data_IF_500378290041
#
_entry.id   IF_500378290041
#
_cell.length_a   1.000
_cell.length_b   1.000
_cell.length_c   1.000
_cell.angle_alpha   90.00
_cell.angle_beta   90.00
_cell.angle_gamma   90.00
#
_symmetry.space_group_name_H-M   'P 1'
#
loop_
_entity.id
_entity.type
_entity.pdbx_description
1 polymer ?
#
# COMPACT_ATOMS: atom_id res chain seq x y z
N UNK A 1 6.50 35.30 -4.03
CA UNK A 1 6.31 33.69 -4.51
C UNK A 1 7.66 32.92 -4.54
N UNK A 2 7.93 32.28 -3.70
CA UNK A 2 9.37 30.97 -3.29
C UNK A 2 8.96 30.42 -4.50
N UNK A 3 10.10 29.78 -5.30
CA UNK A 3 9.90 28.78 -6.67
C UNK A 3 9.31 27.50 -5.50
N UNK A 4 8.50 26.98 -6.08
CA UNK A 4 8.32 25.24 -5.61
C UNK A 4 9.75 24.86 -5.48
N UNK A 5 9.70 23.87 -4.26
CA UNK A 5 10.68 22.90 -3.80
C UNK A 5 11.33 22.35 -5.16
N UNK A 6 12.48 22.17 -5.63
CA UNK A 6 12.59 21.53 -6.89
C UNK A 6 13.43 20.09 -6.34
N UNK A 7 12.82 19.81 -5.02
CA UNK A 7 13.94 18.54 -4.88
C UNK A 7 12.84 17.44 -4.72
N UNK A 8 13.04 16.31 -5.90
CA UNK A 8 11.93 15.64 -5.80
C UNK A 8 11.44 14.32 -4.70
N UNK A 9 10.26 14.48 -4.53
CA UNK A 9 9.79 13.75 -3.10
C UNK A 9 10.28 11.94 -3.57
N UNK A 10 9.88 11.58 -2.18
CA UNK A 10 11.01 10.32 -1.82
C UNK A 10 9.93 9.65 -0.79
N UNK A 11 9.77 8.14 -1.83
CA UNK A 11 8.56 7.36 -1.58
C UNK A 11 9.18 5.94 -1.21
N UNK A 12 8.61 5.44 -0.40
CA UNK A 12 8.48 4.13 -0.07
C UNK A 12 7.44 2.98 -0.20
N UNK A 13 7.70 2.43 -1.41
CA UNK A 13 6.21 1.26 -1.81
C UNK A 13 6.66 -0.15 -1.27
N UNK A 14 6.10 -0.97 -0.57
CA UNK A 14 6.47 -2.27 -0.20
C UNK A 14 5.47 -3.19 -0.70
N UNK A 15 6.35 -4.23 -1.23
CA UNK A 15 5.82 -5.71 -2.16
C UNK A 15 5.44 -5.10 -3.51
N UNK A 16 6.29 -4.37 -3.91
CA UNK A 16 6.63 -3.85 -4.92
C UNK A 16 7.05 -4.45 -6.11
N UNK A 17 7.02 -5.69 -5.98
CA UNK A 17 8.26 -6.71 -6.96
C UNK A 17 6.88 -7.10 -8.57
N UNK A 18 5.64 -7.02 -8.09
CA UNK A 18 4.54 -7.38 -9.02
C UNK A 18 3.37 -6.42 -8.91
N UNK A 19 2.68 -6.98 -9.68
CA UNK A 19 0.74 -5.99 -9.20
C UNK A 19 0.44 -5.18 -8.89
N UNK A 20 -0.29 -4.75 -8.09
CA UNK A 20 -0.20 -3.30 -7.95
C UNK A 20 0.86 -2.43 -7.13
N UNK A 21 1.66 -2.92 -6.02
CA UNK A 21 2.88 -2.54 -6.52
C UNK A 21 3.77 -2.21 -7.09
N UNK A 22 4.09 -2.84 -7.78
CA UNK A 22 4.99 -2.48 -9.27
C UNK A 22 4.29 -1.25 -10.28
N UNK A 23 2.95 -1.46 -9.80
CA UNK A 23 2.53 -0.14 -10.65
C UNK A 23 2.12 0.96 -9.63
N UNK A 24 1.94 1.28 -8.69
CA UNK A 24 2.29 2.18 -7.82
C UNK A 24 3.80 2.74 -7.95
N UNK A 25 4.54 1.90 -7.83
CA UNK A 25 6.43 2.29 -7.92
C UNK A 25 6.60 2.69 -9.31
N UNK A 26 6.01 2.03 -10.16
CA UNK A 26 6.19 2.41 -11.73
C UNK A 26 5.58 4.51 -11.94
N UNK A 27 3.65 4.43 -11.62
CA UNK A 27 3.21 5.20 -11.24
C UNK A 27 3.86 6.89 -10.99
N UNK A 28 4.07 6.38 -9.47
CA UNK A 28 5.02 7.69 -8.56
C UNK A 28 6.28 8.21 -9.22
N UNK A 29 7.44 7.30 -9.87
CA UNK A 29 8.20 7.02 -10.88
C UNK A 29 7.79 8.07 -12.05
N UNK A 30 7.17 7.71 -12.60
CA UNK A 30 6.43 8.83 -13.71
C UNK A 30 6.41 9.98 -13.07
N UNK A 31 5.95 10.07 -11.91
CA UNK A 31 5.35 11.65 -11.71
C UNK A 31 6.02 12.19 -10.69
N UNK A 32 7.97 11.96 -10.85
CA UNK A 32 8.75 12.43 -10.17
C UNK A 32 9.45 12.44 -9.48
N UNK A 33 8.57 11.41 -8.62
CA UNK A 33 9.09 10.33 -7.06
C UNK A 33 10.23 9.78 -7.43
N UNK A 34 11.37 10.13 -6.10
CA UNK A 34 12.21 9.01 -5.90
C UNK A 34 11.73 7.93 -5.23
N UNK A 35 11.76 6.46 -6.16
CA UNK A 35 10.67 5.16 -5.48
C UNK A 35 11.75 4.06 -4.96
N UNK A 36 11.96 3.95 -4.09
CA UNK A 36 12.13 2.76 -2.99
C UNK A 36 11.01 1.47 -2.67
N UNK A 37 10.92 0.55 -3.75
CA UNK A 37 10.28 -0.31 -4.35
C UNK A 37 10.73 -1.25 -3.05
N UNK A 38 9.91 -2.35 -2.27
CA UNK A 38 10.47 -3.60 -1.67
C UNK A 38 9.81 -4.66 -2.12
N UNK A 39 10.77 -5.94 -1.60
CA UNK A 39 10.32 -6.79 -1.96
C UNK A 39 11.30 -7.67 -0.77
N UNK A 40 10.55 -8.94 -1.13
CA UNK A 40 11.41 -9.93 0.10
C UNK A 40 12.69 -11.05 0.07
N UNK A 41 13.13 -10.76 -1.06
CA UNK A 41 14.01 -11.54 -2.08
C UNK A 41 15.09 -10.61 -2.28
N UNK A 42 16.45 -10.75 -2.77
CA UNK A 42 17.43 -9.99 -3.74
C UNK A 42 16.69 -10.06 -4.98
N UNK A 43 16.23 -11.20 -5.59
CA UNK A 43 15.59 -11.42 -6.96
C UNK A 43 14.44 -10.18 -7.12
N UNK A 44 14.03 -10.56 -6.24
CA UNK A 44 12.36 -9.38 -5.98
C UNK A 44 12.94 -8.14 -5.97
N UNK A 45 13.69 -7.52 -5.41
CA UNK A 45 14.40 -5.98 -5.42
C UNK A 45 15.47 -5.57 -6.70
N UNK A 46 15.81 -6.56 -6.97
CA UNK A 46 16.93 -6.27 -8.21
C UNK A 46 15.80 -5.94 -9.45
N UNK A 47 14.63 -6.86 -9.42
CA UNK A 47 13.04 -6.84 -10.32
C UNK A 47 12.51 -5.30 -10.24
N UNK A 48 12.53 -4.95 -9.02
CA UNK A 48 11.96 -3.58 -8.93
C UNK A 48 12.91 -2.34 -9.30
N UNK A 49 14.12 -2.37 -9.17
CA UNK A 49 15.21 -1.61 -9.89
C UNK A 49 15.12 -1.85 -11.30
N UNK A 50 15.43 -2.89 -12.00
CA UNK A 50 15.06 -3.39 -13.44
C UNK A 50 13.87 -2.37 -13.84
N UNK A 51 12.42 -2.68 -13.46
CA UNK A 51 11.23 -2.13 -13.87
C UNK A 51 11.49 -0.66 -13.59
N UNK A 52 12.57 0.27 -12.56
CA UNK A 52 11.92 1.65 -12.45
C UNK A 52 13.86 2.22 -12.98
N UNK A 53 14.31 1.26 -13.53
CA UNK A 53 15.98 1.91 -14.55
C UNK A 53 15.71 3.07 -15.37
N UNK A 54 14.37 3.35 -16.23
CA UNK A 54 14.24 4.71 -16.54
C UNK A 54 14.37 5.91 -15.84
N UNK A 55 13.56 5.37 -14.43
CA UNK A 55 13.89 7.12 -13.48
C UNK A 55 15.00 7.49 -12.65
N UNK A 56 15.60 8.13 -12.28
CA UNK A 56 16.71 8.61 -11.65
C UNK A 56 16.96 8.49 -10.05
N UNK A 57 17.25 8.26 -9.35
CA UNK A 57 16.89 7.79 -7.72
C UNK A 57 15.98 6.81 -7.68
N UNK A 58 15.04 6.09 -8.51
CA UNK A 58 14.41 5.04 -8.24
C UNK A 58 15.16 3.78 -7.74
N UNK A 59 14.56 2.98 -7.16
CA UNK A 59 15.37 1.56 -6.87
C UNK A 59 14.54 0.62 -5.92
N UNK A 60 15.05 -1.02 -6.08
CA UNK A 60 14.48 -1.81 -5.43
C UNK A 60 15.38 -2.15 -4.20
N UNK A 61 14.69 -2.34 -2.61
CA UNK A 61 15.45 -2.88 -1.29
C UNK A 61 14.56 -4.29 -1.04
N UNK A 62 15.69 -4.95 -0.53
CA UNK A 62 15.12 -6.24 0.26
C UNK A 62 14.75 -5.81 1.32
N UNK A 63 13.26 -6.42 1.88
CA UNK A 63 12.96 -5.69 3.05
C UNK A 63 11.91 -7.01 3.73
N UNK A 64 12.31 -7.85 5.03
CA UNK A 64 10.99 -8.12 5.52
C UNK A 64 10.31 -7.44 5.89
N UNK A 65 8.98 -7.05 6.05
CA UNK A 65 8.05 -6.28 6.30
C UNK A 65 7.55 -6.13 8.14
N UNK A 66 7.94 -7.55 8.59
CA UNK A 66 7.85 -8.77 9.56
C UNK A 66 8.48 -8.15 10.99
N UNK A 67 10.41 -8.08 10.25
CA UNK A 67 11.22 -7.86 10.74
C UNK A 67 11.49 -5.96 11.13
N UNK A 68 10.80 -5.83 12.40
CA UNK A 68 11.41 -4.38 13.18
C UNK A 68 12.90 -3.78 13.00
N UNK A 69 13.97 -4.47 12.85
CA UNK A 69 14.80 -4.01 13.10
C UNK A 69 15.08 -3.75 11.23
N UNK A 70 15.25 -4.33 10.41
CA UNK A 70 15.45 -4.26 8.87
C UNK A 70 14.31 -2.83 8.69
N UNK A 71 12.90 -2.76 8.76
CA UNK A 71 12.26 -1.59 8.93
C UNK A 71 12.64 -0.44 9.88
N UNK A 72 13.14 -0.40 10.79
CA UNK A 72 13.94 0.89 11.40
C UNK A 72 15.21 0.97 10.33
N UNK A 73 16.20 0.75 10.03
CA UNK A 73 17.62 0.73 9.06
C UNK A 73 17.01 1.33 7.98
N UNK A 74 15.95 0.73 7.40
CA UNK A 74 15.60 0.90 5.95
C UNK A 74 15.08 2.35 5.91
N UNK A 75 14.38 2.94 6.88
CA UNK A 75 13.85 3.89 6.63
C UNK A 75 15.02 5.20 7.18
N UNK A 76 15.79 4.81 8.02
CA UNK A 76 16.86 5.63 8.41
C UNK A 76 18.20 6.12 7.59
N UNK A 77 18.44 4.86 7.29
CA UNK A 77 18.89 4.74 5.91
C UNK A 77 18.49 5.54 4.86
N UNK A 78 17.21 5.42 4.11
CA UNK A 78 16.67 6.68 3.15
C UNK A 78 16.65 8.26 4.11
N UNK A 79 16.18 8.47 5.00
CA UNK A 79 15.95 9.09 5.69
C UNK A 79 17.47 10.18 5.90
N UNK A 80 18.48 9.65 5.82
CA UNK A 80 19.70 9.74 5.66
C UNK A 80 20.49 9.96 4.52
N UNK A 81 20.27 9.20 3.38
CA UNK A 81 20.42 9.31 2.31
C UNK A 81 19.96 10.69 1.22
N UNK A 82 18.60 11.21 1.59
CA UNK A 82 17.61 12.18 0.93
C UNK A 82 17.41 12.96 1.63
N UNK A 83 17.66 13.09 2.81
CA UNK A 83 17.19 14.82 3.88
C UNK A 83 15.92 14.33 4.22
N UNK A 84 15.36 13.64 3.48
CA UNK A 84 13.25 12.99 4.48
C UNK A 84 13.44 11.63 3.82
N UNK A 85 11.76 11.12 3.93
CA UNK A 85 11.06 10.63 3.54
C UNK A 85 9.51 11.00 3.14
N UNK A 86 9.10 11.40 2.28
CA UNK A 86 8.02 11.80 2.20
C UNK A 86 6.63 11.46 1.76
N UNK A 87 6.20 10.18 1.22
CA UNK A 87 5.58 8.86 1.02
C UNK A 87 5.96 7.46 1.61
N UNK A 88 5.13 7.20 1.87
CA UNK A 88 5.09 5.37 2.45
C UNK A 88 3.66 4.47 1.81
N UNK A 89 3.49 3.96 1.00
CA UNK A 89 2.44 3.07 0.61
C UNK A 89 2.53 1.66 1.03
N UNK A 90 1.70 1.32 1.96
CA UNK A 90 1.66 -0.19 2.87
C UNK A 90 1.12 -0.60 1.99
N UNK A 91 1.60 -1.49 0.62
CA UNK A 91 1.04 -2.53 0.05
C UNK A 91 1.51 -3.73 0.11
N UNK A 92 2.67 -4.38 1.08
CA UNK A 92 2.63 -5.71 1.12
C UNK A 92 1.81 -6.47 1.55
N UNK A 93 1.15 -7.44 1.46
CA UNK A 93 0.32 -8.28 2.29
C UNK A 93 0.50 -9.63 1.86
N UNK A 94 -0.33 -10.41 2.25
CA UNK A 94 -0.43 -12.16 2.08
C UNK A 94 -2.14 -12.36 2.30
N UNK A 95 -1.97 -13.74 1.87
CA UNK A 95 -3.74 -14.54 2.22
C UNK A 95 -3.11 -15.84 2.77
N UNK A 96 -4.30 -16.59 3.62
CA UNK A 96 -4.16 -17.75 3.82
C UNK A 96 -5.68 -18.13 3.94
N UNK A 97 -6.44 -18.49 2.82
CA UNK A 97 -7.48 -18.35 2.92
C UNK A 97 -8.15 -19.90 3.40
N UNK A 98 -9.16 -19.74 4.27
CA UNK A 98 -9.63 -21.09 4.74
C UNK A 98 -11.04 -20.72 5.39
N UNK A 99 -11.65 -21.49 5.50
CA UNK A 99 -13.15 -21.48 6.24
C UNK A 99 -12.69 -21.21 7.82
N UNK A 100 -13.32 -20.55 8.68
CA UNK A 100 -12.94 -19.93 10.16
C UNK A 100 -13.07 -21.26 11.01
N UNK A 101 -13.89 -21.60 10.82
CA UNK A 101 -13.64 -23.33 11.61
C UNK A 101 -12.79 -24.65 11.38
N UNK A 102 -11.77 -24.03 10.33
CA UNK A 102 -10.49 -24.75 9.77
C UNK A 102 -9.52 -24.38 10.25
N UNK A 103 -9.87 -22.72 9.95
CA UNK A 103 -8.11 -22.01 10.28
C UNK A 103 -7.50 -22.08 11.53
N UNK A 104 -6.13 -22.17 11.76
CA UNK A 104 -5.20 -22.65 12.45
C UNK A 104 -4.75 -21.27 12.82
N UNK A 105 -4.44 -20.81 14.09
CA UNK A 105 -3.99 -19.84 14.74
C UNK A 105 -2.64 -19.19 13.60
N UNK A 106 -1.60 -20.75 13.35
CA UNK A 106 -0.69 -19.78 12.86
C UNK A 106 -1.09 -19.47 11.47
N UNK A 107 -2.08 -19.80 11.19
CA UNK A 107 -2.28 -18.81 9.73
C UNK A 107 -2.95 -17.42 9.87
N UNK A 108 -3.49 -17.78 11.17
CA UNK A 108 -4.35 -16.34 11.42
C UNK A 108 -3.53 -15.47 11.87
N UNK A 109 -2.29 -15.94 12.26
CA UNK A 109 -1.29 -15.00 13.30
C UNK A 109 -0.19 -13.71 11.85
N UNK A 110 -0.14 -15.04 11.23
CA UNK A 110 0.84 -14.84 9.87
C UNK A 110 0.19 -13.59 8.96
N UNK A 111 -1.33 -13.42 8.77
CA UNK A 111 -2.22 -12.61 8.31
C UNK A 111 -2.44 -11.48 9.37
N UNK A 112 -2.07 -11.70 10.12
CA UNK A 112 -2.48 -10.46 11.59
C UNK A 112 -1.07 -9.78 11.41
N UNK A 113 -0.02 -10.57 10.98
CA UNK A 113 1.83 -9.66 11.66
C UNK A 113 2.12 -9.48 10.16
N UNK A 114 1.92 -9.53 9.20
CA UNK A 114 1.90 -9.27 7.60
C UNK A 114 1.08 -7.66 7.36
N UNK A 115 0.02 -7.98 7.47
CA UNK A 115 -1.68 -7.28 6.63
C UNK A 115 -1.97 -6.25 7.52
N UNK A 116 -1.71 -6.10 9.35
CA UNK A 116 -1.73 -5.65 10.51
C UNK A 116 -0.51 -4.87 11.37
N UNK A 117 0.30 -5.22 11.36
CA UNK A 117 1.46 -5.23 12.32
C UNK A 117 2.42 -5.20 11.85
N UNK A 118 2.83 -5.33 10.87
CA UNK A 118 3.84 -4.55 10.32
C UNK A 118 3.42 -3.38 9.21
N UNK A 119 2.00 -3.22 9.03
CA UNK A 119 1.38 -1.44 8.48
C UNK A 119 1.48 -0.50 9.70
N UNK A 120 1.08 -1.16 10.85
CA UNK A 120 1.63 -0.23 11.97
C UNK A 120 3.05 -0.08 12.18
N UNK A 121 4.11 -0.84 12.22
CA UNK A 121 5.51 -0.65 12.55
C UNK A 121 5.72 0.05 11.31
N UNK A 122 5.82 0.32 9.87
CA UNK A 122 5.99 1.00 8.64
C UNK A 122 5.67 2.83 9.15
N UNK A 123 4.54 2.54 9.39
CA UNK A 123 3.92 3.89 9.93
C UNK A 123 4.15 4.38 10.67
N UNK A 124 4.72 3.12 12.09
CA UNK A 124 5.25 3.95 13.14
C UNK A 124 7.12 4.76 12.85
N UNK A 125 7.35 4.26 11.63
CA UNK A 125 9.45 3.99 11.48
C UNK A 125 9.08 5.33 10.99
N UNK A 126 8.01 6.04 10.10
CA UNK A 126 8.03 7.25 9.16
C UNK A 126 7.82 8.53 9.95
N UNK A 127 7.08 8.08 10.76
CA UNK A 127 6.35 9.32 11.52
C UNK A 127 7.06 10.55 12.13
N UNK A 128 8.23 10.03 12.53
CA UNK A 128 9.36 11.19 13.45
C UNK A 128 10.22 11.80 12.06
N UNK A 129 10.46 11.20 11.44
CA UNK A 129 11.00 12.02 9.99
C UNK A 129 9.53 13.09 9.16
N UNK A 130 8.22 11.98 9.28
CA UNK A 130 7.28 12.98 8.74
C UNK A 130 7.37 14.12 9.55
N UNK A 131 7.17 14.21 10.91
CA UNK A 131 6.47 15.16 11.74
C UNK A 131 8.11 16.48 11.67
N UNK A 132 9.52 15.87 11.85
CA UNK A 132 10.18 16.94 11.36
C UNK A 132 9.74 17.60 10.30
N UNK A 133 9.60 17.50 9.33
CA UNK A 133 9.94 17.96 8.28
C UNK A 133 8.28 18.46 7.65
N UNK A 134 7.31 18.15 8.69
CA UNK A 134 6.17 19.08 8.78
C UNK A 134 5.45 18.33 7.17
N UNK A 135 5.76 17.26 6.72
CA UNK A 135 5.12 16.65 5.42
C UNK A 135 5.34 15.55 5.55
N UNK A 136 4.18 14.62 5.08
CA UNK A 136 4.10 13.51 4.70
C UNK A 136 2.65 12.92 4.27
N UNK A 137 2.25 11.40 3.30
CA UNK A 137 1.54 11.05 2.73
C UNK A 137 1.71 9.52 3.43
N UNK A 138 0.96 9.03 4.25
CA UNK A 138 0.43 7.42 4.79
C UNK A 138 -0.14 7.01 3.83
N UNK A 139 -0.16 6.28 2.89
CA UNK A 139 -1.35 5.24 1.99
C UNK A 139 -1.41 3.88 2.28
N UNK A 140 -2.24 3.27 2.57
CA UNK A 140 -2.51 2.09 3.23
C UNK A 140 -2.94 1.45 2.02
N UNK A 141 -2.72 0.33 1.46
CA UNK A 141 -3.53 -0.81 0.87
C UNK A 141 -4.91 -1.68 1.37
N UNK A 142 -5.78 -1.22 1.62
CA UNK A 142 -6.82 -2.19 2.34
C UNK A 142 -7.26 -3.08 1.14
N UNK A 143 -8.57 -3.48 1.10
CA UNK A 143 -9.49 -4.05 0.56
C UNK A 143 -10.99 -4.04 0.68
N UNK A 144 -11.70 -4.14 -0.47
CA UNK A 144 -13.22 -4.11 -0.44
C UNK A 144 -13.40 -5.15 0.87
N UNK A 145 -12.57 -6.41 0.91
CA UNK A 145 -12.94 -7.53 1.66
C UNK A 145 -13.22 -6.94 3.02
N UNK A 146 -12.19 -6.23 3.73
CA UNK A 146 -12.12 -5.59 4.78
C UNK A 146 -13.84 -4.29 5.67
N UNK A 147 -14.09 -4.25 4.42
CA UNK A 147 -15.41 -3.87 4.41
C UNK A 147 -16.87 -4.67 4.22
N UNK A 148 -17.00 -5.22 3.08
CA UNK A 148 -17.90 -6.55 2.82
C UNK A 148 -17.75 -7.77 3.68
N UNK A 149 -16.41 -8.22 4.06
CA UNK A 149 -16.14 -9.70 4.58
C UNK A 149 -16.18 -10.48 3.19
N UNK A 150 -15.82 -11.64 3.38
CA UNK A 150 -15.63 -12.71 2.57
C UNK A 150 -15.25 -14.03 2.75
N UNK A 151 -16.28 -15.35 2.42
CA UNK A 151 -15.81 -16.53 2.89
C UNK A 151 -14.54 -16.75 2.95
N UNK A 152 -14.03 -17.53 3.86
CA UNK A 152 -12.64 -18.21 3.86
C UNK A 152 -11.96 -16.93 4.42
N UNK A 153 -11.91 -15.68 4.40
CA UNK A 153 -11.07 -14.85 4.37
C UNK A 153 -10.94 -13.92 5.78
N UNK A 154 -11.40 -14.49 6.98
CA UNK A 154 -11.81 -13.85 7.81
C UNK A 154 -10.48 -13.28 8.84
N UNK A 155 -9.11 -14.01 8.91
CA UNK A 155 -8.23 -12.97 9.23
C UNK A 155 -7.88 -12.00 8.14
N UNK A 156 -7.93 -12.03 6.35
CA UNK A 156 -7.51 -10.70 5.84
C UNK A 156 -8.69 -9.86 6.12
N UNK A 157 -9.50 -9.93 6.33
CA UNK A 157 -11.15 -8.99 6.30
C UNK A 157 -10.68 -8.78 7.78
N UNK A 158 -10.46 -9.18 8.54
CA UNK A 158 -10.39 -8.46 10.26
C UNK A 158 -8.95 -7.45 9.88
N UNK A 159 -7.43 -8.00 9.06
CA UNK A 159 -6.89 -7.27 9.08
C UNK A 159 -6.44 -6.02 8.53
N UNK A 160 -7.28 -6.03 7.14
CA UNK A 160 -7.86 -4.76 6.26
C UNK A 160 -8.80 -4.02 7.10
N UNK A 161 -9.77 -4.25 7.79
CA UNK A 161 -10.67 -3.53 8.55
C UNK A 161 -9.70 -2.81 9.89
N UNK A 162 -9.06 -4.13 10.33
CA UNK A 162 -7.58 -2.76 11.59
C UNK A 162 -7.45 -1.63 10.73
N UNK A 163 -6.93 -2.42 9.73
CA UNK A 163 -5.85 -1.26 9.17
C UNK A 163 -6.49 0.26 8.88
N UNK A 164 -7.79 -0.16 8.27
CA UNK A 164 -8.86 1.24 8.28
C UNK A 164 -9.22 2.01 9.72
N UNK A 165 -9.56 1.09 10.56
CA UNK A 165 -9.48 1.85 11.74
C UNK A 165 -8.27 2.47 12.10
N UNK A 166 -7.31 2.05 12.21
CA UNK A 166 -6.00 2.30 12.45
C UNK A 166 -6.11 3.32 11.56
N UNK A 167 -6.08 3.77 10.28
CA UNK A 167 -6.05 5.24 9.79
C UNK A 167 -6.30 6.66 10.25
N UNK A 168 -7.59 5.99 10.41
CA UNK A 168 -8.63 7.46 11.29
C UNK A 168 -7.98 7.53 12.14
N UNK A 169 -7.62 6.97 13.32
CA UNK A 169 -6.43 7.39 14.43
C UNK A 169 -5.29 7.84 14.20
N UNK A 170 -4.66 7.76 13.21
CA UNK A 170 -3.22 8.01 13.46
C UNK A 170 -3.62 9.49 12.26
N UNK A 171 -4.44 9.80 11.21
CA UNK A 171 -5.12 10.94 10.86
C UNK A 171 -5.16 11.91 11.98
N UNK A 172 -5.83 11.46 12.95
CA UNK A 172 -6.47 12.44 14.23
C UNK A 172 -4.92 13.10 14.71
N UNK A 173 -3.76 12.14 14.88
CA UNK A 173 -2.95 12.29 15.70
C UNK A 173 -1.85 12.86 14.95
N UNK A 174 -1.55 13.05 13.48
CA UNK A 174 -0.75 13.49 12.54
C UNK A 174 -1.59 15.07 11.88
N UNK A 175 -2.35 14.53 11.93
CA UNK A 175 -3.03 15.97 11.23
C UNK A 175 -2.27 17.86 11.26
N UNK A 176 -2.08 17.62 12.62
CA UNK A 176 -1.52 18.88 12.75
C UNK A 176 0.15 19.43 12.55
N UNK A 177 0.54 18.35 12.17
CA UNK A 177 2.02 18.31 11.33
C UNK A 177 1.77 18.70 10.17
N UNK A 178 0.70 18.30 8.93
CA UNK A 178 0.36 18.38 7.40
C UNK A 178 1.05 16.98 6.78
N UNK A 179 0.85 15.90 7.85
CA UNK A 179 0.64 14.76 7.41
C UNK A 179 -1.07 14.19 6.90
N UNK A 180 -1.05 13.65 6.03
CA UNK A 180 -2.29 12.74 5.77
C UNK A 180 -2.15 11.14 5.77
N UNK A 181 -3.18 10.62 6.47
CA UNK A 181 -3.42 9.35 6.23
C UNK A 181 -4.21 8.57 6.11
N UNK A 182 -4.25 7.77 4.92
CA UNK A 182 -5.22 7.60 3.84
C UNK A 182 -5.41 5.56 3.48
N UNK A 183 -6.58 5.21 3.40
CA UNK A 183 -6.77 3.80 2.57
C UNK A 183 -6.96 4.17 1.10
N UNK A 184 -6.59 2.90 0.37
CA UNK A 184 -6.93 2.82 -1.00
C UNK A 184 -7.83 1.25 -0.98
N UNK A 185 -8.95 1.07 -0.98
CA UNK A 185 -9.86 0.03 -1.45
C UNK A 185 -9.97 -0.72 -2.46
N UNK A 186 -9.16 -2.15 -3.28
CA UNK A 186 -9.23 -2.26 -4.60
C UNK A 186 -10.29 -3.18 -4.34
N UNK A 187 -11.08 -3.19 -4.91
CA UNK A 187 -12.20 -4.65 -5.33
C UNK A 187 -10.81 -5.86 -5.86
N UNK A 188 -11.96 -6.37 -7.18
CA UNK A 188 -11.07 -7.63 -8.12
C UNK A 188 -9.77 -6.98 -8.84
N UNK A 189 -9.31 -7.22 -8.58
CA UNK A 189 -7.39 -6.39 -9.64
C UNK A 189 -7.28 -7.60 -10.51
N UNK A 190 -7.57 -7.62 -11.88
CA UNK A 190 -6.75 -8.50 -12.75
C UNK A 190 -5.07 -8.15 -12.37
N UNK A 191 -4.43 -9.45 -12.21
CA UNK A 191 -2.99 -9.57 -11.53
C UNK A 191 -3.01 -11.22 -11.59
N UNK A 192 -1.71 -11.63 -11.13
CA UNK A 192 -1.69 -13.23 -11.45
C UNK A 192 -2.14 -13.90 -10.08
N UNK A 193 -2.95 -13.04 -9.62
CA UNK A 193 -3.44 -13.77 -8.25
C UNK A 193 -5.22 -13.94 -8.74
N UNK A 194 -5.58 -13.10 -9.48
CA UNK A 194 -7.13 -13.29 -10.44
C UNK A 194 -7.14 -13.93 -11.48
N UNK A 195 -5.76 -13.97 -12.32
CA UNK A 195 -5.49 -15.16 -13.45
C UNK A 195 -5.84 -16.07 -13.56
N UNK A 196 -5.71 -16.99 -12.45
CA UNK A 196 -5.69 -18.43 -12.01
C UNK A 196 -7.24 -18.80 -11.60
N UNK A 197 -7.98 -18.05 -11.95
CA UNK A 197 -9.56 -18.41 -11.20
C UNK A 197 -9.90 -19.51 -12.41
N UNK A 198 -10.69 -20.30 -12.53
CA UNK A 198 -11.71 -20.96 -13.20
C UNK A 198 -12.39 -19.97 -14.12
N UNK A 199 -13.05 -19.80 -15.38
CA UNK A 199 -13.95 -19.19 -15.88
C UNK A 199 -15.14 -19.17 -14.80
N UNK A 200 -15.76 -20.39 -14.42
CA UNK A 200 -16.87 -19.85 -13.60
C UNK A 200 -17.05 -18.67 -13.05
N UNK A 201 -15.95 -19.14 -11.81
CA UNK A 201 -15.69 -18.39 -10.77
C UNK A 201 -15.42 -16.70 -11.03
N UNK A 202 -14.56 -16.57 -12.14
CA UNK A 202 -14.18 -15.15 -13.12
C UNK A 202 -15.45 -14.37 -13.52
N UNK A 203 -16.34 -15.28 -13.82
CA UNK A 203 -17.55 -14.85 -14.40
C UNK A 203 -18.53 -14.96 -13.02
N UNK A 204 -18.71 -15.30 -12.28
CA UNK A 204 -19.26 -14.76 -10.76
C UNK A 204 -19.38 -13.62 -9.92
N UNK A 205 -17.36 -13.35 -10.07
CA UNK A 205 -16.90 -11.99 -9.77
C UNK A 205 -17.44 -11.36 -10.81
N UNK A 206 -17.50 -11.39 -11.61
CA UNK A 206 -17.91 -9.81 -12.98
C UNK A 206 -19.35 -9.62 -13.01
N UNK A 207 -20.37 -10.34 -12.17
CA UNK A 207 -21.43 -10.51 -11.65
C UNK A 207 -21.43 -9.59 -10.87
N UNK A 208 -20.89 -9.24 -9.81
CA UNK A 208 -20.63 -8.51 -8.36
C UNK A 208 -20.26 -7.10 -8.42
N UNK A 209 -19.55 -6.68 -10.03
CA UNK A 209 -19.03 -5.30 -10.12
C UNK A 209 -19.99 -4.68 -11.16
N UNK A 210 -20.83 -3.55 -10.32
CA UNK A 210 -21.25 -2.95 -11.51
C UNK A 210 -20.65 -2.25 -12.41
N UNK A 211 -19.16 -2.17 -12.85
CA UNK A 211 -18.84 -1.84 -14.61
C UNK A 211 -18.57 -2.86 -15.22
N UNK A 212 -18.88 -4.37 -14.72
CA UNK A 212 -18.87 -5.36 -15.50
C UNK A 212 -16.97 -5.82 -16.03
N UNK A 213 -16.99 -5.42 -15.27
CA UNK A 213 -15.02 -5.73 -15.38
C UNK A 213 -14.15 -5.69 -14.16
N UNK A 214 -12.57 -6.63 -14.23
CA UNK A 214 -11.64 -6.09 -13.18
C UNK A 214 -11.36 -5.14 -13.85
N UNK A 215 -11.03 -4.38 -12.32
CA UNK A 215 -10.24 -3.28 -12.40
C UNK A 215 -8.45 -4.09 -12.70
N UNK A 216 -7.51 -2.60 -13.04
CA UNK A 216 -6.27 -3.19 -13.57
C UNK A 216 -5.78 -2.21 -12.50
N UNK A 217 -3.90 -2.89 -11.80
CA UNK A 217 -3.28 -2.11 -10.98
C UNK A 217 -2.76 -1.31 -11.26
N UNK A 218 -3.00 -0.33 -12.53
CA UNK A 218 -2.94 1.44 -12.51
C UNK A 218 -4.25 2.09 -12.10
N UNK A 219 -5.38 1.29 -11.86
CA UNK A 219 -6.77 2.19 -11.36
C UNK A 219 -6.17 2.61 -10.35
N UNK A 220 -5.71 1.22 -9.71
CA UNK A 220 -5.34 1.40 -8.27
C UNK A 220 -4.25 2.22 -7.79
N UNK A 221 -3.49 2.17 -8.65
CA UNK A 221 -2.00 3.22 -8.48
C UNK A 221 -2.46 4.86 -9.04
N UNK A 222 -3.10 5.16 -9.85
CA UNK A 222 -3.64 6.42 -9.57
C UNK A 222 -3.96 7.02 -8.90
N UNK A 223 -5.53 6.00 -8.06
CA UNK A 223 -6.28 6.64 -6.74
C UNK A 223 -4.73 6.81 -5.55
N UNK A 224 -3.86 5.96 -5.31
CA UNK A 224 -2.68 6.25 -4.58
C UNK A 224 -1.58 7.24 -5.09
N UNK A 225 -1.71 7.71 -6.21
CA UNK A 225 -0.69 9.10 -7.07
C UNK A 225 -1.55 10.33 -6.67
N UNK A 226 -3.30 10.11 -6.63
CA UNK A 226 -3.37 11.41 -6.31
C UNK A 226 -3.73 11.82 -4.68
N UNK A 227 -3.60 10.83 -4.10
CA UNK A 227 -3.33 10.56 -2.77
C UNK A 227 -1.84 11.41 -1.97
N UNK A 228 -0.67 11.06 -2.81
CA UNK A 228 0.48 11.24 -2.83
C UNK A 228 0.67 12.71 -3.30
N UNK A 229 0.06 13.14 -3.80
CA UNK A 229 0.56 14.82 -4.79
C UNK A 229 -0.47 15.62 -3.25
N UNK A 230 0.23 17.00 -4.00
CA UNK A 230 -0.08 18.01 -3.12
C UNK A 230 -1.89 18.53 -3.59
N UNK A 231 -2.53 17.80 -4.26
CA UNK A 231 -4.26 18.20 -4.67
C UNK A 231 -4.77 17.80 -3.48
N UNK A 232 -3.89 16.32 -3.16
CA UNK A 232 -4.93 15.61 -1.26
C UNK A 232 -4.97 16.11 -0.23
N UNK A 233 -4.03 17.12 -0.14
CA UNK A 233 -3.52 17.62 0.97
C UNK A 233 -4.48 18.14 2.26
N UNK A 234 -5.94 18.32 1.79
CA UNK A 234 -7.13 18.12 2.43
C UNK A 234 -7.70 16.96 2.77
N UNK A 235 -7.48 16.15 2.30
CA UNK A 235 -7.93 14.38 2.28
C UNK A 235 -7.03 13.67 3.48
N UNK A 236 -8.31 13.39 4.56
CA UNK A 236 -7.29 12.88 5.94
C UNK A 236 -8.05 11.70 6.54
N UNK A 237 -7.81 10.27 7.10
CA UNK A 237 -8.87 9.27 7.65
C UNK A 237 -9.74 9.06 6.54
N UNK A 238 -9.60 8.65 5.52
CA UNK A 238 -10.45 8.40 4.27
C UNK A 238 -9.87 6.97 3.82
N UNK A 239 -10.96 6.41 3.36
CA UNK A 239 -10.95 4.80 2.44
C UNK A 239 -11.31 5.25 1.19
N UNK A 240 -10.92 5.30 0.14
CA UNK A 240 -10.86 5.52 -1.24
C UNK A 240 -11.23 4.13 -1.58
N UNK A 241 -12.27 3.68 -2.12
CA UNK A 241 -12.35 2.45 -2.73
C UNK A 241 -12.35 2.74 -4.47
N UNK A 242 -12.14 1.61 -4.57
CA UNK A 242 -11.22 1.39 -6.65
C UNK A 242 -11.82 0.12 -6.42
N UNK A 243 -13.35 -0.26 -7.24
CA UNK A 243 -13.71 -1.57 -6.88
C UNK A 243 -15.07 -1.96 -8.10
N UNK A 244 -14.99 -1.21 -9.04
CA UNK A 244 -16.05 -0.85 -9.84
C UNK A 244 -17.89 -0.82 -9.72
N UNK A 245 -17.68 -0.26 -7.93
CA UNK A 245 -18.79 -0.38 -7.59
C UNK A 245 -19.48 -1.49 -7.04
N UNK A 246 -18.19 -2.44 -6.88
CA UNK A 246 -18.57 -3.41 -5.95
C UNK A 246 -19.36 -3.54 -4.77
N UNK A 247 -18.67 -2.40 -4.07
CA UNK A 247 -19.10 -2.18 -2.82
C UNK A 247 -19.11 -0.44 -2.78
N UNK A 248 -19.96 0.06 -2.53
CA UNK A 248 -20.43 1.51 -1.86
C UNK A 248 -20.36 1.68 -0.54
N UNK A 249 -19.88 2.66 -0.35
CA UNK A 249 -19.68 3.30 1.60
C UNK A 249 -20.60 4.53 1.44
#
# INVERSE_FOLDING_TARGET
MSSPDTAPHIALVTGASRGIGASIALTLAQQGFHVTGTATTPEGAARISEHLSAFPGCQGACLQVNDAEQVQALVDGMVKASGGLHVLVNNAGITRDTLAMRMKDDDWDAVIDTNLKAVFRLSRAVMKPMMKQRYGRIINITSVVGASGNPGQANYAAAKAGVAGMTRALARELGSRHITVNCVAPGFIDTDMTAGLPPEQQQALLTQIPLGHLGKPEDVAHAVAFLASLQASYITGQEIHVNGGMFMA
#
